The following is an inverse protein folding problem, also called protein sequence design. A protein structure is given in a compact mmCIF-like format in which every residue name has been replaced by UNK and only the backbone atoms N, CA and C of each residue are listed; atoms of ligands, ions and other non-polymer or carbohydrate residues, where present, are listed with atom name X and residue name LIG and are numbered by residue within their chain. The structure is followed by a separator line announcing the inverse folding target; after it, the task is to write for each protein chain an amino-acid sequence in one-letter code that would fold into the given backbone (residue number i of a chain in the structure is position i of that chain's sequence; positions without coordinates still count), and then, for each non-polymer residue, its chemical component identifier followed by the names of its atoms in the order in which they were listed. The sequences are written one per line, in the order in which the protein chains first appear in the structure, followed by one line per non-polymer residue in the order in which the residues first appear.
data_IF_743192466807
#
_entry.id   IF_743192466807
#
_cell.length_a   1.000
_cell.length_b   1.000
_cell.length_c   1.000
_cell.angle_alpha   90.00
_cell.angle_beta   90.00
_cell.angle_gamma   90.00
#
_symmetry.space_group_name_H-M   'P 1'
#
loop_
_entity.id
_entity.type
_entity.pdbx_description
1 polymer ?
#
# COMPACT_ATOMS: atom_id res chain seq x y z
N UNK A 1 8.98 -12.76 21.66
CA UNK A 1 9.71 -11.52 21.26
C UNK A 1 10.03 -11.92 19.46
N UNK A 2 9.94 -13.42 18.90
CA UNK A 2 10.21 -13.57 17.18
C UNK A 2 9.55 -12.89 16.43
N UNK A 3 7.98 -12.81 16.95
CA UNK A 3 6.96 -12.27 16.41
C UNK A 3 6.96 -10.77 16.34
N UNK A 4 7.05 -10.33 16.96
CA UNK A 4 7.19 -8.26 16.72
C UNK A 4 8.22 -8.40 15.73
N UNK A 5 9.14 -8.91 15.86
CA UNK A 5 10.45 -8.79 14.97
C UNK A 5 9.91 -8.81 13.76
N UNK A 6 9.86 -10.31 13.51
CA UNK A 6 9.29 -10.52 11.36
C UNK A 6 7.91 -9.50 11.27
N UNK A 7 7.14 -9.05 12.06
CA UNK A 7 6.30 -8.41 11.52
C UNK A 7 7.27 -6.62 11.25
N UNK A 8 8.35 -6.59 12.11
CA UNK A 8 8.24 -4.88 11.74
C UNK A 8 9.58 -5.20 10.61
N UNK A 9 10.18 -6.26 10.13
CA UNK A 9 10.73 -6.93 9.35
C UNK A 9 9.66 -6.78 7.46
N UNK A 10 8.21 -7.16 7.85
CA UNK A 10 7.45 -7.48 6.89
C UNK A 10 7.04 -6.24 6.63
N UNK A 11 7.24 -4.76 7.28
CA UNK A 11 6.89 -3.40 6.01
C UNK A 11 7.89 -3.30 5.44
N UNK A 12 9.09 -3.53 5.43
CA UNK A 12 9.89 -3.43 3.80
C UNK A 12 8.95 -3.17 3.21
N UNK A 13 9.22 -3.10 2.00
CA UNK A 13 8.44 -2.62 0.55
C UNK A 13 9.37 -3.87 -0.34
N UNK A 14 10.50 -4.06 -0.17
CA UNK A 14 11.21 -4.97 -0.65
C UNK A 14 10.61 -6.26 -0.44
N UNK A 15 10.14 -6.81 0.47
CA UNK A 15 9.38 -8.43 0.59
C UNK A 15 7.79 -8.07 0.17
N UNK A 16 7.51 -6.94 0.03
CA UNK A 16 5.87 -6.72 -0.52
C UNK A 16 5.39 -7.76 -1.12
N UNK A 17 6.28 -7.96 -2.59
CA UNK A 17 5.93 -9.43 -3.73
C UNK A 17 5.79 -10.61 -3.28
N UNK A 18 6.94 -11.02 -2.40
CA UNK A 18 7.31 -12.20 -1.32
C UNK A 18 6.11 -12.65 -0.92
N UNK A 19 5.80 -12.30 0.17
CA UNK A 19 5.03 -12.17 1.29
C UNK A 19 3.46 -12.43 0.60
N UNK A 20 2.92 -11.51 -0.26
CA UNK A 20 1.57 -11.72 -0.86
C UNK A 20 1.42 -13.04 -1.98
N UNK A 21 2.62 -13.32 -2.50
CA UNK A 21 2.45 -14.57 -3.22
C UNK A 21 2.90 -16.10 -2.25
N UNK A 22 3.53 -15.81 -1.51
CA UNK A 22 3.48 -16.79 -0.12
C UNK A 22 2.53 -17.05 0.38
N UNK A 23 1.21 -15.59 0.70
CA UNK A 23 -0.15 -15.62 1.43
C UNK A 23 -0.88 -16.71 0.03
N UNK A 24 -0.81 -16.31 -0.93
CA UNK A 24 -1.55 -16.92 -2.20
C UNK A 24 -1.01 -18.33 -2.31
N UNK A 25 -0.41 -18.78 -2.42
CA UNK A 25 0.11 -20.22 -2.60
C UNK A 25 -0.16 -20.86 -1.22
N UNK A 26 -0.23 -20.38 0.15
CA UNK A 26 0.14 -21.43 1.37
C UNK A 26 -0.91 -21.37 1.99
N UNK A 27 -1.95 -20.44 1.40
CA UNK A 27 -3.20 -20.03 2.32
C UNK A 27 -4.37 -20.33 1.26
N UNK A 28 -4.70 -19.34 -0.09
CA UNK A 28 -5.72 -19.22 -0.83
C UNK A 28 -5.78 -20.48 -1.91
N UNK A 29 -4.50 -20.67 -2.17
CA UNK A 29 -4.31 -21.93 -3.26
C UNK A 29 -4.38 -23.10 -2.88
N UNK A 30 -5.43 -23.46 -1.60
CA UNK A 30 -6.03 -24.71 -1.32
C UNK A 30 -7.50 -25.20 -2.30
N UNK A 31 -7.23 -26.07 -3.27
CA UNK A 31 -8.63 -26.29 -3.94
C UNK A 31 -9.41 -25.32 -5.00
N UNK A 32 -9.16 -25.52 -6.00
CA UNK A 32 -10.03 -24.62 -7.24
C UNK A 32 -11.26 -24.46 -6.39
N UNK A 33 -12.34 -23.44 -5.75
CA UNK A 33 -13.29 -23.36 -5.54
C UNK A 33 -13.96 -22.97 -4.31
N UNK A 34 -12.77 -23.53 -3.50
CA UNK A 34 -13.32 -23.31 -1.39
C UNK A 34 -12.38 -21.59 -1.57
N UNK A 35 -13.30 -20.92 -1.64
CA UNK A 35 -13.01 -19.46 -1.04
C UNK A 35 -12.87 -19.47 0.62
N UNK A 36 -11.78 -20.00 1.26
CA UNK A 36 -12.18 -20.67 2.15
C UNK A 36 -11.79 -19.00 3.17
N UNK A 37 -12.40 -18.26 3.57
CA UNK A 37 -12.81 -17.49 4.38
C UNK A 37 -12.16 -17.86 5.81
N UNK A 38 -11.16 -17.06 6.14
CA UNK A 38 -10.47 -17.44 7.41
C UNK A 38 -11.30 -16.58 9.05
N UNK A 39 -12.73 -16.10 8.31
CA UNK A 39 -13.23 -15.50 9.63
C UNK A 39 -13.24 -16.41 10.97
N UNK A 40 -12.91 -15.64 11.75
CA UNK A 40 -13.09 -16.69 12.74
C UNK A 40 -11.95 -18.34 13.35
N UNK A 41 -11.23 -18.30 12.03
CA UNK A 41 -10.42 -20.04 11.73
C UNK A 41 -8.80 -19.26 11.36
N UNK A 42 -8.40 -17.79 12.36
CA UNK A 42 -6.75 -17.82 12.30
C UNK A 42 -6.27 -18.83 13.26
N UNK A 43 -6.81 -19.00 14.54
CA UNK A 43 -6.64 -20.13 15.41
C UNK A 43 -6.48 -21.48 14.97
N UNK A 44 -6.62 -22.07 13.65
CA UNK A 44 -6.65 -23.26 13.49
C UNK A 44 -5.48 -23.37 12.04
N UNK A 45 -5.26 -22.16 11.79
CA UNK A 45 -3.95 -22.24 11.00
C UNK A 45 -2.55 -22.16 11.97
N UNK A 46 -1.93 -23.15 11.03
CA UNK A 46 -0.32 -22.83 11.36
C UNK A 46 0.43 -22.32 11.83
N UNK A 47 1.83 -22.15 12.80
CA UNK A 47 2.58 -20.91 13.14
C UNK A 47 3.29 -20.74 11.97
N UNK A 48 3.48 -20.58 10.85
CA UNK A 48 3.90 -20.03 9.60
C UNK A 48 2.74 -19.33 9.25
N UNK A 49 1.74 -19.99 8.59
CA UNK A 49 0.66 -19.47 8.26
C UNK A 49 0.09 -18.22 8.74
N UNK A 50 -0.14 -18.11 10.25
CA UNK A 50 -0.75 -17.40 11.12
C UNK A 50 0.63 -15.97 11.44
N UNK A 51 2.02 -16.78 10.71
CA UNK A 51 3.06 -15.46 11.00
C UNK A 51 2.42 -14.43 9.80
N UNK A 52 2.00 -15.29 8.26
CA UNK A 52 2.13 -14.34 6.93
C UNK A 52 0.36 -13.69 7.18
N UNK A 53 -0.17 -14.57 7.86
CA UNK A 53 -1.67 -13.44 7.82
C UNK A 53 -1.54 -12.50 9.33
N UNK A 54 -0.43 -12.50 9.95
CA UNK A 54 -0.36 -10.78 10.71
C UNK A 54 0.75 -10.17 9.60
N UNK A 55 1.72 -10.75 9.15
CA UNK A 55 2.52 -9.48 8.15
C UNK A 55 1.58 -9.35 7.44
N UNK A 56 0.06 -9.74 6.65
CA UNK A 56 -0.32 -8.86 5.70
C UNK A 56 -1.55 -8.07 6.34
N UNK A 57 -1.53 -7.98 7.88
CA UNK A 57 -2.61 -7.18 8.59
C UNK A 57 -1.45 -5.75 8.84
N UNK A 58 0.32 -6.31 8.88
CA UNK A 58 0.77 -4.86 9.67
C UNK A 58 0.98 -4.23 7.82
N UNK A 59 1.42 -5.27 6.98
CA UNK A 59 1.70 -4.01 5.70
C UNK A 59 0.11 -3.62 5.29
N UNK A 60 -1.29 -4.30 5.97
CA UNK A 60 -2.39 -3.09 5.41
C UNK A 60 -2.67 -2.31 6.09
N UNK A 61 -2.25 -2.21 7.44
CA UNK A 61 -2.06 -1.01 8.86
C UNK A 61 -1.22 -0.24 7.71
N UNK A 62 -0.01 -0.26 7.65
CA UNK A 62 0.97 0.85 6.95
C UNK A 62 -0.02 1.50 5.66
N UNK A 63 -0.20 1.07 4.90
CA UNK A 63 -0.65 1.27 3.77
C UNK A 63 -2.54 1.86 4.02
N UNK A 64 -2.54 1.71 4.97
CA UNK A 64 -3.87 2.04 5.64
C UNK A 64 -4.81 3.58 5.37
N UNK A 65 -4.45 4.17 4.57
CA UNK A 65 -4.39 5.80 4.68
C UNK A 65 -4.84 5.86 2.79
N UNK A 66 -4.55 4.37 2.14
CA UNK A 66 -5.63 4.17 1.25
C UNK A 66 -6.82 3.69 1.29
N UNK A 67 -7.59 4.01 2.32
CA UNK A 67 -8.54 2.75 2.19
C UNK A 67 -9.67 4.33 3.12
N UNK A 68 -8.57 5.63 3.41
CA UNK A 68 -8.93 6.68 4.49
C UNK A 68 -10.41 7.47 3.24
N UNK A 69 -11.19 8.15 3.92
CA UNK A 69 -11.74 9.53 2.99
C UNK A 69 -11.00 9.83 2.72
N UNK A 70 -11.32 10.77 1.16
CA UNK A 70 -10.14 10.99 0.06
C UNK A 70 -9.34 12.07 0.87
N UNK A 71 -10.68 13.49 1.76
CA UNK A 71 -9.44 14.47 1.98
C UNK A 71 -8.30 14.17 3.01
N UNK A 72 -8.67 12.98 4.01
CA UNK A 72 -7.51 12.38 4.60
C UNK A 72 -6.63 11.59 3.84
N UNK A 73 -7.10 11.27 3.01
CA UNK A 73 -6.17 10.54 2.22
C UNK A 73 -4.69 11.34 1.35
N UNK A 74 -5.64 12.40 1.26
CA UNK A 74 -4.96 13.85 0.57
C UNK A 74 -4.10 14.11 1.52
N UNK A 75 -3.88 14.10 2.56
CA UNK A 75 -3.21 14.64 3.30
C UNK A 75 -2.03 13.55 3.71
N UNK A 76 -1.85 12.11 3.92
CA UNK A 76 -1.34 11.75 4.17
C UNK A 76 -0.27 11.46 2.87
N UNK A 77 -0.86 11.68 1.52
CA UNK A 77 0.10 11.75 0.28
C UNK A 77 0.64 13.13 -0.31
N UNK A 78 0.21 13.59 0.57
CA UNK A 78 1.18 15.32 0.62
C UNK A 78 2.19 15.23 1.90
N UNK A 79 1.96 14.84 2.78
CA UNK A 79 3.44 14.48 3.89
C UNK A 79 4.31 13.63 2.87
N UNK A 80 3.87 12.41 2.27
CA UNK A 80 4.95 11.83 1.62
C UNK A 80 5.77 12.57 1.13
N UNK A 81 4.86 13.72 -0.28
CA UNK A 81 5.84 14.47 -1.07
C UNK A 81 6.21 14.85 -0.46
N UNK A 82 6.13 15.51 1.00
CA UNK A 82 7.15 16.90 1.43
C UNK A 82 8.29 16.20 1.93
N UNK A 83 8.21 15.06 2.85
CA UNK A 83 9.46 14.57 2.67
C UNK A 83 10.62 13.78 1.30
N UNK A 84 9.51 13.24 0.83
CA UNK A 84 10.57 12.97 -0.72
C UNK A 84 11.43 14.34 -1.20
N UNK A 85 10.68 15.17 -1.51
CA UNK A 85 11.04 16.71 -1.88
C UNK A 85 12.33 17.21 -1.07
N UNK A 86 12.25 16.60 0.25
CA UNK A 86 13.02 17.33 1.48
C UNK A 86 14.29 15.67 1.07
N UNK A 87 14.13 14.79 0.93
CA UNK A 87 15.19 13.76 0.61
C UNK A 87 15.72 14.58 -0.89
N UNK A 88 15.27 14.54 -1.81
CA UNK A 88 15.61 14.89 -2.77
C UNK A 88 16.59 16.75 -3.12
N UNK A 89 16.06 17.28 -1.88
CA UNK A 89 16.76 18.59 -2.41
C UNK A 89 18.33 18.54 -1.03
N UNK A 90 17.93 17.06 -0.18
CA UNK A 90 19.72 16.95 0.35
C UNK A 90 20.06 15.65 -0.64
N UNK A 91 19.99 15.05 -1.33
CA UNK A 91 20.31 14.17 -2.82
C UNK A 91 21.32 15.32 -3.44
N UNK A 92 20.36 15.90 -3.85
CA UNK A 92 21.16 17.33 -4.36
C UNK A 92 22.15 18.24 -4.29
N UNK A 93 22.18 18.98 -2.81
CA UNK A 93 22.98 19.32 -1.92
C UNK A 93 24.14 18.67 -1.96
N UNK A 94 23.94 17.13 -1.82
CA UNK A 94 25.46 16.49 -1.22
C UNK A 94 25.85 15.85 -3.33
N UNK A 95 25.26 16.50 -4.35
CA UNK A 95 25.69 16.16 -5.69
C UNK A 95 25.20 14.74 -5.68
N UNK A 96 24.22 13.70 -5.44
CA UNK A 96 23.95 12.62 -5.24
C UNK A 96 22.97 12.89 -6.71
N UNK A 97 22.27 11.72 -7.33
CA UNK A 97 21.63 11.56 -8.50
C UNK A 97 19.94 11.83 -7.10
N UNK A 98 19.34 12.31 -8.02
CA UNK A 98 17.89 12.76 -6.62
C UNK A 98 16.74 11.25 -7.07
N UNK A 99 16.78 10.58 -5.62
CA UNK A 99 15.55 9.64 -6.66
C UNK A 99 14.08 10.15 -6.43
N UNK A 100 13.62 8.77 -7.47
CA UNK A 100 12.11 8.87 -7.92
C UNK A 100 11.78 9.44 -7.09
N UNK A 101 10.83 10.52 -8.07
CA UNK A 101 9.48 11.07 -7.20
C UNK A 101 9.94 12.63 -6.44
N UNK A 102 11.67 12.27 -6.12
CA UNK A 102 12.06 13.41 -5.19
C UNK A 102 12.17 14.60 -5.72
N UNK A 103 12.16 14.76 -7.18
CA UNK A 103 12.59 16.10 -7.69
C UNK A 103 11.33 17.16 -7.85
N UNK A 104 11.31 18.19 -7.19
CA UNK A 104 10.68 19.62 -7.27
C UNK A 104 10.19 19.88 -8.53
N UNK A 105 11.15 19.34 -9.68
CA UNK A 105 10.63 20.25 -11.04
C UNK A 105 10.21 18.58 -11.87
N UNK A 106 10.03 17.72 -11.46
CA UNK A 106 9.43 16.47 -12.20
C UNK A 106 8.12 15.86 -11.07
N UNK A 107 7.10 15.32 -11.99
CA UNK A 107 6.74 14.08 -11.28
C UNK A 107 6.40 13.72 -10.25
N UNK A 108 6.02 14.07 -8.86
CA UNK A 108 5.82 12.92 -7.62
C UNK A 108 4.92 12.22 -7.56
N UNK A 109 5.06 11.75 -6.16
CA UNK A 109 3.67 11.21 -5.19
C UNK A 109 2.35 11.64 -5.55
N UNK A 110 2.38 13.06 -5.28
CA UNK A 110 1.06 14.18 -5.54
C UNK A 110 0.59 13.93 -6.81
N UNK A 111 0.71 13.26 -7.85
CA UNK A 111 0.34 13.23 -9.39
C UNK A 111 -0.51 11.92 -9.83
N UNK A 112 -1.73 12.23 -10.14
CA UNK A 112 -2.80 11.62 -10.54
C UNK A 112 -2.30 9.89 -11.07
N UNK A 113 -1.37 9.88 -12.23
CA UNK A 113 -0.61 9.23 -12.32
C UNK A 113 0.44 8.32 -11.83
N UNK A 114 0.74 8.92 -10.78
CA UNK A 114 1.89 8.07 -9.89
C UNK A 114 0.50 7.48 -8.86
N UNK A 115 -0.23 7.96 -8.60
CA UNK A 115 -0.78 7.70 -7.08
C UNK A 115 -1.78 6.37 -8.33
N UNK A 116 -2.12 6.29 -9.45
CA UNK A 116 -3.06 5.59 -9.98
C UNK A 116 -1.80 3.72 -10.34
N UNK A 117 -1.03 4.10 -10.63
CA UNK A 117 0.43 3.44 -10.83
C UNK A 117 0.38 2.41 -9.35
N UNK A 118 0.81 3.27 -8.38
CA UNK A 118 0.82 2.82 -6.99
C UNK A 118 -0.15 2.20 -6.06
N UNK A 119 -1.46 2.46 -6.59
CA UNK A 119 -2.77 1.64 -6.24
C UNK A 119 -3.00 0.30 -6.72
N UNK A 120 -2.85 0.44 -8.25
CA UNK A 120 -2.98 -1.09 -8.83
C UNK A 120 -1.74 -1.74 -8.84
N UNK A 121 -0.58 -1.29 -8.41
CA UNK A 121 0.70 -2.54 -8.37
C UNK A 121 0.67 -2.84 -7.02
N UNK A 122 0.35 -1.90 -6.16
CA UNK A 122 1.08 -2.19 -4.67
C UNK A 122 -0.25 -2.48 -4.32
N UNK A 123 -1.56 -1.43 -3.78
CA UNK A 123 -2.76 -1.08 -2.92
C UNK A 123 -3.78 -2.74 -2.85
N UNK A 124 -3.98 -2.43 -4.23
CA UNK A 124 -5.18 -3.37 -4.56
C UNK A 124 -4.98 -4.81 -4.62
N UNK A 125 -3.56 -5.30 -5.40
CA UNK A 125 -3.51 -6.63 -4.54
C UNK A 125 -3.20 -7.25 -3.41
N UNK A 126 -2.62 -6.24 -2.26
CA UNK A 126 -2.44 -6.14 -0.95
C UNK A 126 -4.21 -6.81 -0.15
N UNK A 127 -5.01 -5.73 -0.73
CA UNK A 127 -6.32 -5.76 -0.49
C UNK A 127 -7.34 -6.75 -0.79
N UNK A 128 -7.07 -7.10 -2.28
CA UNK A 128 -8.15 -7.90 -2.61
C UNK A 128 -7.65 -9.16 -1.62
N UNK A 129 -6.19 -9.46 -1.20
CA UNK A 129 -6.25 -10.71 -0.78
C UNK A 129 -6.34 -10.70 0.44
N UNK A 130 -6.53 -9.39 1.16
CA UNK A 130 -7.00 -9.51 2.47
C UNK A 130 -8.82 -9.37 2.65
N UNK A 131 -9.21 -8.87 1.70
CA UNK A 131 -10.68 -8.95 1.77
C UNK A 131 -11.16 -10.17 1.90
N UNK A 132 -9.98 -10.77 0.77
CA UNK A 132 -10.64 -12.89 0.61
C UNK A 132 -10.27 -13.54 1.50
N UNK A 133 -9.25 -13.14 2.73
CA UNK A 133 -9.06 -13.85 4.03
C UNK A 133 -10.41 -13.38 5.29
N UNK A 134 -10.20 -12.03 4.81
CA UNK A 134 -11.00 -11.68 5.83
C UNK A 134 -12.43 -10.52 5.10
N UNK A 135 -13.53 -11.74 5.04
CA UNK A 135 -14.72 -10.80 4.65
C UNK A 135 -15.01 -9.55 5.05
N UNK A 136 -15.50 -9.42 6.28
CA UNK A 136 -15.70 -8.43 7.48
C UNK A 136 -15.09 -7.15 6.97
N UNK A 137 -13.91 -7.04 6.43
CA UNK A 137 -13.08 -5.96 5.91
C UNK A 137 -13.61 -5.52 4.30
N UNK A 138 -14.37 -6.00 3.51
CA UNK A 138 -14.49 -5.40 2.32
C UNK A 138 -14.78 -3.84 2.15
N UNK A 139 -15.70 -3.08 3.82
CA UNK A 139 -15.77 -1.96 3.00
C UNK A 139 -14.23 -0.98 2.83
N UNK A 140 -13.23 -2.00 3.33
CA UNK A 140 -11.91 -1.12 3.04
C UNK A 140 -11.55 -1.00 1.47
N UNK A 141 -12.12 -2.08 0.88
CA UNK A 141 -11.66 -2.11 -0.81
C UNK A 141 -12.84 -0.77 -1.34
N UNK A 142 -13.94 -0.78 -0.90
CA UNK A 142 -14.90 0.69 -1.72
C UNK A 142 -14.19 1.96 -1.34
N UNK A 143 -13.65 1.85 0.17
CA UNK A 143 -13.07 3.06 0.26
C UNK A 143 -11.56 3.33 -1.01
N UNK A 144 -10.89 2.69 -1.09
CA UNK A 144 -9.50 1.76 -1.98
C UNK A 144 -10.06 2.60 -3.21
N UNK A 145 -10.88 1.85 -3.84
CA UNK A 145 -11.39 2.03 -5.45
C UNK A 145 -12.08 3.20 -5.45
N UNK A 146 -12.81 3.59 -4.09
CA UNK A 146 -13.41 5.39 -4.31
C UNK A 146 -12.31 6.59 -4.88
N UNK A 147 -10.61 6.20 -4.00
CA UNK A 147 -9.74 7.03 -3.84
C UNK A 147 -9.00 6.72 -5.47
N UNK A 148 -9.13 5.75 -5.88
CA UNK A 148 -8.39 4.88 -7.17
C UNK A 148 -8.90 5.72 -8.37
N UNK A 149 -10.80 5.99 -8.22
CA UNK A 149 -11.42 6.71 -8.85
C UNK A 149 -11.37 8.08 -9.28
N UNK A 150 -10.99 8.00 -8.15
CA UNK A 150 -10.61 10.01 -7.49
C UNK A 150 -9.43 10.80 -8.46
N UNK A 151 -8.35 9.82 -8.59
CA UNK A 151 -7.12 9.68 -8.84
C UNK A 151 -6.91 9.46 -10.58
N UNK A 152 -7.78 8.85 -10.81
CA UNK A 152 -7.76 8.52 -12.62
C UNK A 152 -8.13 9.22 -13.05
N UNK A 153 -9.75 10.15 -12.67
CA UNK A 153 -10.25 11.17 -13.14
C UNK A 153 -9.50 12.23 -13.48
N UNK A 154 -7.94 12.45 -12.63
CA UNK A 154 -6.97 13.13 -12.76
C UNK A 154 -5.86 12.86 -13.33
N UNK A 155 -5.59 12.34 -13.82
CA UNK A 155 -4.36 11.48 -13.93
C UNK A 155 -3.14 12.15 -15.01
N UNK A 156 -4.14 13.04 -15.58
CA UNK A 156 -3.50 14.01 -16.66
C UNK A 156 -3.01 15.56 -15.94
N UNK A 157 -3.19 16.06 -14.56
CA UNK A 157 -2.72 17.03 -13.81
C UNK A 157 -2.20 16.62 -12.24
N UNK A 158 -1.27 17.51 -11.97
CA UNK A 158 -0.87 17.23 -10.12
C UNK A 158 -2.29 17.92 -9.16
N UNK A 159 -2.26 16.95 -8.51
CA UNK A 159 -3.48 18.04 -7.76
C UNK A 159 -3.54 19.68 -6.89
N UNK A 160 -2.45 19.88 -6.81
CA UNK A 160 -1.90 21.17 -6.73
C UNK A 160 -1.01 21.79 -7.89
N UNK A 161 -1.42 23.28 -8.13
CA UNK A 161 -0.05 23.58 -9.16
C UNK A 161 0.37 24.62 -8.23
N UNK A 162 1.68 24.15 -8.28
CA UNK A 162 2.83 24.70 -7.31
C UNK A 162 3.19 26.06 -8.06
N UNK A 163 3.00 26.05 -9.18
CA UNK A 163 3.76 27.36 -9.82
C UNK A 163 2.06 28.53 -9.60
N UNK A 164 1.59 28.56 -9.60
CA UNK A 164 0.16 29.30 -8.91
C UNK A 164 0.32 30.49 -7.42
N UNK A 165 1.65 30.30 -6.66
CA UNK A 165 1.87 30.77 -5.83
C UNK A 165 3.05 32.11 -5.83
#
# INVERSE_FOLDING_TARGET
MLVLRSLVLATDMSQHFSILTSIQTKILNKEPGRKQSLDHQFASLDPEQQSLVLQLCIKAADLGHCCLPIRTHIKWVRRLQDEFWRQGDLEKKHGLPISPLADRNSPGALWGSSQVGFFKAIVCPLYSILTAIFRDCRDLEDGLLSNLEFWTKRQLKPLFDWNSS
#
